data_IF_535172025459
#
_entry.id   IF_535172025459
#
_cell.length_a   1.000
_cell.length_b   1.000
_cell.length_c   1.000
_cell.angle_alpha   90.00
_cell.angle_beta   90.00
_cell.angle_gamma   90.00
#
_symmetry.space_group_name_H-M   'P 1'
#
loop_
_entity.id
_entity.type
_entity.pdbx_description
1 polymer ?
#
# COMPACT_ATOMS: atom_id res chain seq x y z
N UNK A 1 -27.97 -58.59 -11.63
CA UNK A 1 -27.00 -57.80 -10.62
C UNK A 1 -26.40 -56.37 -11.28
N UNK A 2 -27.35 -56.00 -10.19
CA UNK A 2 -27.20 -54.04 -10.48
C UNK A 2 -25.41 -53.77 -9.97
N UNK A 3 -24.53 -53.44 -10.49
CA UNK A 3 -23.25 -52.91 -10.53
C UNK A 3 -23.44 -52.19 -9.82
N UNK A 4 -23.67 -51.57 -8.88
CA UNK A 4 -23.00 -49.72 -8.07
C UNK A 4 -22.07 -49.13 -8.22
N UNK A 5 -21.56 -48.23 -9.46
CA UNK A 5 -20.45 -47.64 -9.17
C UNK A 5 -20.65 -46.62 -8.22
N UNK A 6 -19.50 -46.39 -7.16
CA UNK A 6 -19.12 -46.05 -6.15
C UNK A 6 -18.08 -44.50 -6.84
N UNK A 7 -18.35 -43.42 -6.66
CA UNK A 7 -17.29 -42.35 -7.11
C UNK A 7 -16.57 -42.24 -6.52
N UNK A 8 -15.37 -41.85 -6.23
CA UNK A 8 -14.60 -41.35 -5.04
C UNK A 8 -14.70 -39.64 -5.11
N UNK A 9 -15.39 -39.22 -4.30
CA UNK A 9 -14.88 -37.99 -3.85
C UNK A 9 -14.11 -37.87 -3.09
N UNK A 10 -12.89 -37.38 -3.73
CA UNK A 10 -11.78 -36.20 -2.96
C UNK A 10 -11.77 -35.71 -1.69
N UNK A 11 -11.57 -36.44 -0.95
CA UNK A 11 -12.04 -36.09 0.31
C UNK A 11 -10.70 -35.41 1.04
N UNK A 12 -10.67 -33.84 0.44
CA UNK A 12 -9.27 -33.14 1.00
C UNK A 12 -9.24 -33.36 2.59
N UNK A 13 -8.42 -33.46 3.11
CA UNK A 13 -8.00 -34.00 4.42
C UNK A 13 -7.32 -32.44 5.19
N UNK A 14 -8.11 -31.71 6.36
CA UNK A 14 -8.07 -30.20 6.39
C UNK A 14 -6.85 -30.26 8.27
N UNK A 15 -6.02 -31.22 7.51
CA UNK A 15 -5.18 -30.98 9.00
C UNK A 15 -4.24 -30.58 9.64
N UNK A 16 -3.12 -30.76 7.93
CA UNK A 16 -1.51 -30.13 8.24
C UNK A 16 -1.66 -28.75 7.30
N UNK A 17 -2.17 -28.52 6.92
CA UNK A 17 -2.20 -26.65 6.10
C UNK A 17 -3.24 -25.70 7.16
N UNK A 18 -3.80 -25.44 8.33
CA UNK A 18 -4.01 -24.57 9.11
C UNK A 18 -2.79 -24.57 9.72
N UNK A 19 -1.72 -25.59 10.44
CA UNK A 19 -0.90 -24.91 11.50
C UNK A 19 0.17 -24.27 10.99
N UNK A 20 0.46 -24.32 9.52
CA UNK A 20 1.66 -23.80 8.67
C UNK A 20 1.18 -22.49 8.37
N UNK A 21 -0.62 -22.15 8.10
CA UNK A 21 -0.77 -21.28 7.50
C UNK A 21 -1.01 -20.01 8.66
N UNK A 22 -1.36 -20.69 9.98
CA UNK A 22 -1.68 -20.04 11.31
C UNK A 22 -0.19 -19.38 11.51
N UNK A 23 1.14 -20.32 11.67
CA UNK A 23 2.54 -19.89 11.83
C UNK A 23 3.07 -18.67 10.53
N UNK A 24 2.85 -18.82 9.00
CA UNK A 24 3.27 -17.74 8.48
C UNK A 24 2.39 -16.75 8.67
N UNK A 25 1.21 -16.63 9.00
CA UNK A 25 0.34 -15.39 8.88
C UNK A 25 0.45 -14.57 10.33
N UNK A 26 1.43 -15.06 11.52
CA UNK A 26 1.35 -14.58 12.72
C UNK A 26 2.72 -14.21 12.23
N UNK A 27 3.75 -14.41 11.02
CA UNK A 27 4.81 -13.27 11.16
C UNK A 27 4.63 -12.41 10.25
N UNK A 28 3.33 -12.34 9.35
CA UNK A 28 3.34 -11.51 8.07
C UNK A 28 2.70 -10.10 9.52
N UNK A 29 2.40 -10.45 10.22
CA UNK A 29 1.48 -8.66 11.30
C UNK A 29 2.79 -8.06 11.74
N UNK A 30 4.03 -9.01 11.98
CA UNK A 30 4.79 -8.32 12.79
C UNK A 30 5.84 -8.01 11.86
N UNK A 31 5.68 -8.08 10.19
CA UNK A 31 6.69 -7.84 9.50
C UNK A 31 6.22 -6.38 8.83
N UNK A 32 5.23 -5.52 9.16
CA UNK A 32 5.01 -4.17 8.87
C UNK A 32 5.81 -3.14 8.85
N UNK A 33 6.42 -3.22 9.94
CA UNK A 33 7.34 -1.79 9.88
C UNK A 33 8.51 -2.41 9.33
N UNK A 34 9.02 -3.92 9.02
CA UNK A 34 9.95 -4.15 8.38
C UNK A 34 10.09 -4.05 7.04
N UNK A 35 8.66 -4.35 6.35
CA UNK A 35 7.99 -4.06 5.10
C UNK A 35 8.42 -2.35 4.58
N UNK A 36 7.84 -1.61 5.50
CA UNK A 36 8.12 -0.25 5.76
C UNK A 36 9.36 0.27 5.38
N UNK A 37 10.18 -0.53 6.70
CA UNK A 37 11.91 0.10 6.70
C UNK A 37 12.42 -0.56 5.16
N UNK A 38 12.33 -1.79 4.90
CA UNK A 38 12.81 -2.61 2.81
C UNK A 38 12.33 -1.10 2.30
N UNK A 39 10.95 -0.55 2.37
CA UNK A 39 10.84 0.22 1.15
C UNK A 39 11.40 1.51 1.27
N UNK A 40 11.88 2.08 2.58
CA UNK A 40 13.02 3.33 2.23
C UNK A 40 13.90 3.03 2.39
N UNK A 41 14.50 2.00 2.62
CA UNK A 41 15.99 1.39 2.28
C UNK A 41 16.52 1.21 0.66
N UNK A 42 15.58 0.33 -0.01
CA UNK A 42 15.48 0.50 -1.44
C UNK A 42 14.94 2.12 -2.06
N UNK A 43 14.44 2.95 -1.79
CA UNK A 43 14.96 4.20 -2.02
C UNK A 43 15.88 5.16 -1.68
N UNK A 44 16.24 4.69 -0.82
CA UNK A 44 17.69 5.39 -0.66
C UNK A 44 18.63 5.15 -1.24
N UNK A 45 18.52 3.02 -1.14
CA UNK A 45 19.65 2.45 -2.45
C UNK A 45 19.39 3.22 -3.84
N UNK A 46 18.38 3.51 -4.06
CA UNK A 46 18.20 4.16 -5.25
C UNK A 46 18.86 5.83 -5.79
N UNK A 47 18.67 6.51 -4.15
CA UNK A 47 19.18 7.64 -4.27
C UNK A 47 20.91 7.67 -4.54
N UNK A 48 21.81 6.80 -3.20
CA UNK A 48 22.78 6.78 -3.87
C UNK A 48 23.04 5.99 -5.11
N UNK A 49 22.75 5.44 -5.99
CA UNK A 49 23.10 4.65 -7.17
C UNK A 49 22.77 5.99 -8.58
N UNK A 50 21.82 6.41 -8.10
CA UNK A 50 21.62 7.63 -9.10
C UNK A 50 22.76 8.74 -9.12
N UNK A 51 22.86 9.34 -7.83
CA UNK A 51 24.25 9.83 -7.36
C UNK A 51 25.87 9.21 -7.96
N UNK A 52 25.54 8.52 -7.75
CA UNK A 52 26.65 7.87 -8.39
C UNK A 52 27.08 7.76 -9.95
N UNK A 53 25.84 7.52 -10.32
CA UNK A 53 25.96 7.26 -11.76
C UNK A 53 25.81 8.85 -12.74
N UNK A 54 25.10 9.59 -11.78
CA UNK A 54 24.97 11.56 -11.96
C UNK A 54 26.64 11.78 -12.23
N UNK A 55 27.25 11.69 -11.32
CA UNK A 55 28.79 12.21 -10.86
C UNK A 55 29.74 11.56 -11.61
N UNK A 56 29.53 9.53 -12.31
CA UNK A 56 30.26 9.31 -13.21
C UNK A 56 29.73 9.31 -14.64
N UNK A 57 28.55 10.31 -14.84
CA UNK A 57 28.53 10.85 -16.17
C UNK A 57 29.13 12.38 -16.48
N UNK A 58 28.97 12.91 -14.95
CA UNK A 58 30.12 14.41 -15.43
C UNK A 58 31.60 13.72 -15.48
N UNK A 59 31.57 13.21 -14.58
CA UNK A 59 33.46 12.89 -15.05
C UNK A 59 33.69 12.57 -16.45
N UNK A 60 32.82 11.59 -16.72
CA UNK A 60 33.26 11.32 -17.97
C UNK A 60 33.06 12.49 -18.71
N UNK A 61 31.80 13.37 -19.03
CA UNK A 61 31.64 14.73 -19.83
C UNK A 61 32.98 15.37 -19.67
N UNK A 62 33.39 15.94 -18.34
CA UNK A 62 34.90 16.64 -17.81
C UNK A 62 36.19 15.89 -18.59
N UNK A 63 36.47 14.79 -18.36
CA UNK A 63 37.53 13.58 -18.91
C UNK A 63 37.48 14.19 -20.18
N UNK A 64 36.49 13.78 -21.31
CA UNK A 64 36.06 14.34 -22.81
C UNK A 64 36.76 15.63 -22.63
N UNK A 65 36.10 16.50 -22.20
CA UNK A 65 35.96 17.96 -22.86
C UNK A 65 37.84 18.60 -22.07
N UNK A 66 38.25 17.84 -21.17
CA UNK A 66 40.16 18.24 -21.00
C UNK A 66 40.68 17.62 -22.22
N UNK A 67 40.38 17.19 -23.11
CA UNK A 67 40.92 17.00 -24.40
C UNK A 67 41.17 17.93 -25.57
N UNK A 68 39.50 19.35 -25.07
CA UNK A 68 39.15 20.42 -26.19
C UNK A 68 39.76 21.44 -25.62
N UNK A 69 41.12 21.99 -26.18
CA UNK A 69 41.07 23.25 -25.83
C UNK A 69 39.81 24.34 -25.93
N UNK A 70 39.90 25.02 -24.68
CA UNK A 70 38.63 25.93 -24.68
C UNK A 70 38.16 27.07 -25.65
N UNK A 71 37.07 27.48 -26.43
CA UNK A 71 37.27 28.25 -27.12
C UNK A 71 37.70 27.38 -28.69
N UNK A 72 38.17 26.23 -28.74
CA UNK A 72 38.35 25.72 -30.39
C UNK A 72 37.37 25.43 -31.15
N UNK A 73 37.43 26.62 -32.18
CA UNK A 73 36.11 25.97 -33.55
C UNK A 73 36.40 24.93 -33.93
N UNK A 74 35.28 24.32 -34.30
CA UNK A 74 34.85 23.44 -35.32
C UNK A 74 35.62 23.34 -36.73
N UNK A 75 37.17 23.00 -36.89
CA UNK A 75 37.40 23.07 -38.40
C UNK A 75 36.54 22.40 -39.48
N UNK A 76 35.69 22.81 -40.31
CA UNK A 76 34.60 22.37 -40.88
C UNK A 76 35.55 22.26 -41.82
N UNK A 77 35.41 20.65 -42.66
CA UNK A 77 36.30 20.36 -43.71
C UNK A 77 37.74 19.48 -43.62
N UNK A 78 38.39 19.79 -42.48
CA UNK A 78 39.61 19.34 -41.88
C UNK A 78 39.29 18.01 -41.31
N UNK A 79 39.84 16.99 -41.56
CA UNK A 79 40.11 15.62 -40.99
C UNK A 79 39.40 14.96 -39.67
N UNK A 80 40.33 15.81 -38.63
CA UNK A 80 39.86 16.22 -37.42
C UNK A 80 38.10 16.46 -36.95
N UNK A 81 37.27 16.87 -37.83
CA UNK A 81 36.23 17.59 -37.53
C UNK A 81 34.85 16.36 -37.02
N UNK A 82 35.32 15.44 -37.58
CA UNK A 82 34.85 14.21 -37.51
C UNK A 82 34.42 14.19 -35.83
N UNK A 83 36.01 13.80 -35.41
CA UNK A 83 36.12 13.68 -34.53
C UNK A 83 35.58 14.42 -32.48
N UNK A 84 36.11 15.82 -33.84
CA UNK A 84 35.41 17.27 -32.45
C UNK A 84 34.07 17.15 -32.11
N UNK A 85 32.89 17.01 -33.71
CA UNK A 85 31.47 16.58 -33.13
C UNK A 85 31.66 15.14 -32.63
N UNK A 86 31.91 14.36 -32.93
CA UNK A 86 31.65 13.19 -31.75
C UNK A 86 31.92 13.30 -30.28
N UNK A 87 32.77 14.29 -30.11
CA UNK A 87 33.61 14.22 -28.81
C UNK A 87 32.52 15.32 -28.18
N UNK A 88 32.17 16.35 -28.72
CA UNK A 88 30.98 17.47 -28.16
C UNK A 88 29.79 16.69 -28.11
N UNK A 89 29.52 15.44 -28.94
CA UNK A 89 28.18 14.95 -28.95
C UNK A 89 28.30 13.75 -27.53
N UNK A 90 29.42 13.04 -27.56
CA UNK A 90 29.41 12.40 -26.46
C UNK A 90 29.38 13.54 -25.12
N UNK A 91 29.97 14.50 -25.11
CA UNK A 91 29.80 15.14 -23.77
C UNK A 91 28.15 15.63 -23.35
N UNK A 92 27.63 16.44 -24.55
CA UNK A 92 26.28 16.60 -24.23
C UNK A 92 25.27 15.21 -24.13
N UNK A 93 25.77 14.33 -24.77
CA UNK A 93 24.99 12.76 -23.83
C UNK A 93 25.30 12.47 -22.46
N UNK A 94 26.38 12.70 -22.10
CA UNK A 94 26.85 11.96 -20.83
C UNK A 94 26.13 12.88 -19.83
N UNK A 95 26.18 14.87 -20.30
CA UNK A 95 25.33 16.12 -19.44
C UNK A 95 23.97 15.59 -19.27
N UNK A 96 23.67 15.00 -19.99
CA UNK A 96 22.09 14.78 -20.65
C UNK A 96 21.58 14.10 -19.31
N UNK A 97 22.81 12.68 -19.59
CA UNK A 97 22.12 11.84 -18.63
C UNK A 97 22.66 11.50 -17.10
N UNK A 98 23.85 12.38 -17.42
CA UNK A 98 23.96 13.16 -15.88
C UNK A 98 23.27 13.91 -14.86
N UNK A 99 22.20 14.65 -15.84
CA UNK A 99 20.53 15.73 -15.30
C UNK A 99 19.79 14.60 -14.98
N UNK A 100 19.88 13.67 -15.75
CA UNK A 100 18.82 13.05 -15.74
C UNK A 100 18.71 11.92 -13.92
N UNK A 101 19.73 11.43 -14.40
CA UNK A 101 20.01 10.71 -12.92
C UNK A 101 20.45 11.56 -11.64
N UNK A 102 20.42 12.89 -11.74
CA UNK A 102 20.44 13.56 -10.87
C UNK A 102 19.04 13.67 -10.46
N UNK A 103 18.10 14.47 -11.95
CA UNK A 103 16.49 14.30 -11.50
C UNK A 103 15.98 13.39 -10.42
N UNK A 104 16.27 12.02 -10.92
CA UNK A 104 16.25 10.86 -10.37
C UNK A 104 16.20 10.71 -8.69
N UNK A 105 17.78 10.73 -8.80
CA UNK A 105 18.01 11.16 -7.39
C UNK A 105 16.80 11.82 -6.40
N UNK A 106 16.93 13.17 -6.96
CA UNK A 106 15.80 14.36 -6.24
C UNK A 106 14.30 13.57 -5.94
N UNK A 107 13.77 13.02 -7.28
CA UNK A 107 12.51 12.36 -6.78
C UNK A 107 12.76 11.39 -5.99
N UNK A 108 13.45 10.18 -5.69
CA UNK A 108 13.82 9.59 -4.74
C UNK A 108 13.62 9.94 -3.11
N UNK A 109 14.83 11.16 -2.99
CA UNK A 109 14.89 12.11 -2.14
C UNK A 109 13.55 12.66 -1.33
N UNK A 110 12.86 12.98 -2.33
CA UNK A 110 11.39 13.70 -2.24
C UNK A 110 10.37 12.36 -1.48
N UNK A 111 10.41 11.70 -2.18
CA UNK A 111 10.11 10.50 -1.98
C UNK A 111 9.93 9.57 -0.78
N UNK A 112 11.36 9.68 -0.30
CA UNK A 112 12.11 9.23 1.45
C UNK A 112 11.10 10.24 2.19
N UNK A 113 11.51 11.45 1.94
CA UNK A 113 10.96 12.26 3.02
C UNK A 113 9.17 12.64 2.87
N UNK A 114 8.92 12.47 2.02
CA UNK A 114 7.48 12.08 2.33
C UNK A 114 7.04 10.36 2.37
N UNK A 115 7.78 10.05 2.72
CA UNK A 115 7.36 8.27 3.73
C UNK A 115 7.62 8.55 4.96
N UNK A 116 8.89 9.29 5.30
CA UNK A 116 9.18 9.91 6.91
C UNK A 116 8.26 10.80 7.55
N UNK A 117 7.37 11.65 6.74
CA UNK A 117 6.75 12.91 7.40
C UNK A 117 5.35 11.89 7.26
N UNK A 118 4.89 10.62 6.86
CA UNK A 118 3.85 10.31 6.28
C UNK A 118 2.78 9.56 7.76
N UNK A 119 2.79 9.98 8.78
CA UNK A 119 2.48 9.29 9.91
C UNK A 119 0.84 9.17 10.17
N UNK A 120 0.43 8.41 8.56
CA UNK A 120 -0.90 7.95 8.37
C UNK A 120 -0.83 6.56 9.56
N UNK A 121 -2.07 6.48 10.49
CA UNK A 121 -1.96 4.94 10.95
C UNK A 121 -2.69 4.05 10.04
N UNK A 122 -1.43 2.74 9.49
CA UNK A 122 -2.05 2.19 8.31
C UNK A 122 -2.64 1.02 9.51
N UNK A 123 -4.20 0.78 8.51
CA UNK A 123 -5.07 -1.11 9.15
C UNK A 123 -4.18 -2.03 8.76
N UNK A 124 -3.07 -2.17 8.72
CA UNK A 124 -2.31 -3.66 8.58
C UNK A 124 -1.13 -3.54 9.72
N UNK A 125 -0.86 -2.52 10.25
CA UNK A 125 -0.10 -2.30 11.48
C UNK A 125 -0.59 -2.86 12.93
N UNK A 126 -0.02 -3.80 13.39
CA UNK A 126 -0.87 -4.87 14.71
C UNK A 126 -1.12 -3.98 16.00
N UNK A 127 -0.24 -2.72 15.74
CA UNK A 127 -0.71 -1.94 16.49
C UNK A 127 -1.58 -0.59 16.47
N UNK A 128 -1.97 -0.50 15.33
CA UNK A 128 -2.79 0.06 15.37
C UNK A 128 -3.87 0.48 15.95
N UNK A 129 -4.79 -0.51 16.57
CA UNK A 129 -5.51 0.20 17.30
C UNK A 129 -5.31 0.85 18.62
N UNK A 130 -3.86 0.66 19.25
CA UNK A 130 -3.34 1.41 20.22
C UNK A 130 -2.40 2.95 19.86
N UNK A 131 -2.04 2.98 18.69
CA UNK A 131 -1.66 4.30 18.32
C UNK A 131 -2.99 4.90 18.18
N UNK A 132 -4.11 4.61 17.71
CA UNK A 132 -5.24 5.73 17.59
C UNK A 132 -6.27 5.90 18.61
N UNK A 133 -6.12 4.98 19.72
CA UNK A 133 -6.33 5.56 21.10
C UNK A 133 -5.33 6.64 21.62
N UNK A 134 -4.21 6.34 21.58
CA UNK A 134 -3.14 7.58 21.90
C UNK A 134 -3.55 8.75 21.46
N UNK A 135 -3.73 8.52 20.23
CA UNK A 135 -4.02 9.67 19.08
C UNK A 135 -5.82 10.58 19.88
N UNK A 136 -6.60 9.34 19.80
CA UNK A 136 -7.81 9.84 19.93
C UNK A 136 -7.78 10.67 21.65
N UNK A 137 -6.66 10.84 22.46
CA UNK A 137 -6.36 11.16 23.97
C UNK A 137 -6.33 12.04 24.07
N UNK A 138 -4.94 12.45 23.09
CA UNK A 138 -4.25 13.51 22.94
C UNK A 138 -4.99 14.21 22.01
N UNK A 139 -6.37 14.06 21.44
CA UNK A 139 -7.01 15.06 20.35
C UNK A 139 -8.03 15.68 21.83
N UNK A 140 -8.44 14.53 22.98
CA UNK A 140 -9.75 14.69 24.08
C UNK A 140 -8.76 16.06 24.98
N UNK A 141 -7.61 15.72 25.32
CA UNK A 141 -6.24 16.92 25.96
C UNK A 141 -6.71 18.09 25.23
N UNK A 142 -6.13 17.92 24.01
CA UNK A 142 -5.77 19.32 23.81
C UNK A 142 -7.85 19.83 23.27
N UNK A 143 -8.81 19.16 23.11
CA UNK A 143 -10.11 19.86 23.07
C UNK A 143 -10.88 19.96 24.64
N UNK A 144 -10.07 19.62 25.81
CA UNK A 144 -10.22 20.16 26.84
C UNK A 144 -10.04 21.60 27.42
N UNK A 145 -8.30 21.34 26.90
CA UNK A 145 -7.42 22.95 26.94
C UNK A 145 -8.10 23.68 26.08
N UNK A 146 -8.35 23.29 25.27
CA UNK A 146 -8.73 24.92 24.65
C UNK A 146 -9.92 25.37 25.18
N UNK A 147 -11.08 24.47 25.95
CA UNK A 147 -12.55 24.99 26.29
C UNK A 147 -11.90 25.79 27.25
N UNK A 148 -11.23 25.08 28.18
CA UNK A 148 -10.62 25.35 29.59
C UNK A 148 -9.98 26.94 29.32
N UNK A 149 -8.86 26.98 27.98
CA UNK A 149 -8.22 28.26 28.01
C UNK A 149 -9.40 29.40 27.22
N UNK A 150 -10.83 28.96 27.05
CA UNK A 150 -11.78 30.05 26.26
C UNK A 150 -12.40 30.22 27.52
N UNK A 151 -12.22 29.66 28.63
CA UNK A 151 -13.21 29.95 30.12
C UNK A 151 -12.02 31.05 30.92
N UNK A 152 -10.98 30.50 30.54
CA UNK A 152 -9.92 31.36 31.50
C UNK A 152 -10.03 33.01 31.00
N UNK A 153 -9.57 32.62 29.10
CA UNK A 153 -9.57 34.19 28.39
C UNK A 153 -11.07 35.01 29.26
N UNK A 154 -12.32 34.39 28.97
CA UNK A 154 -13.89 34.70 29.15
C UNK A 154 -13.56 35.77 30.32
N UNK A 155 -12.95 34.91 31.62
CA UNK A 155 -12.66 35.33 32.82
C UNK A 155 -11.64 36.92 32.75
N UNK A 156 -10.91 36.70 31.90
CA UNK A 156 -9.93 37.16 32.36
C UNK A 156 -8.49 37.13 33.78
N UNK A 157 -8.45 35.84 33.75
CA UNK A 157 -7.99 34.68 35.07
C UNK A 157 -6.97 33.91 34.51
N UNK A 158 -5.73 34.99 34.47
CA UNK A 158 -4.73 34.82 33.56
C UNK A 158 -3.58 33.54 34.26
N UNK A 159 -3.87 33.09 36.14
CA UNK A 159 -3.09 32.62 37.11
C UNK A 159 -4.10 31.28 36.83
N UNK A 160 -5.46 30.99 36.76
CA UNK A 160 -5.75 29.68 36.06
C UNK A 160 -5.34 29.27 34.86
N UNK A 161 -5.51 30.09 33.73
CA UNK A 161 -4.33 29.35 32.70
C UNK A 161 -3.15 29.26 32.46
N UNK A 162 -2.38 29.57 33.11
CA UNK A 162 -0.79 29.31 33.75
C UNK A 162 -1.06 27.78 34.31
N UNK A 163 -1.90 27.89 35.11
CA UNK A 163 -1.92 26.44 35.54
C UNK A 163 -2.62 25.07 35.10
N UNK A 164 -2.80 25.26 33.62
CA UNK A 164 -2.81 24.56 32.58
C UNK A 164 -1.81 23.63 32.11
N UNK A 165 -2.07 22.63 31.46
CA UNK A 165 -0.82 21.59 31.02
C UNK A 165 0.01 22.20 30.05
N UNK A 166 -0.69 23.07 28.78
CA UNK A 166 -0.21 23.28 28.20
C UNK A 166 0.00 25.33 27.88
N UNK A 167 -0.76 26.10 29.43
CA UNK A 167 -0.31 26.99 29.94
C UNK A 167 1.00 27.91 29.92
N UNK A 168 1.04 28.67 28.81
CA UNK A 168 2.70 29.64 28.67
C UNK A 168 2.21 31.50 28.67
N UNK A 169 2.86 31.88 29.00
CA UNK A 169 2.37 33.35 29.31
C UNK A 169 2.36 33.53 27.56
N UNK A 170 3.12 33.45 26.87
CA UNK A 170 3.35 33.70 25.46
C UNK A 170 1.86 33.33 24.72
N UNK A 171 1.41 32.56 25.10
CA UNK A 171 0.30 32.01 24.46
C UNK A 171 -0.93 32.86 25.19
N UNK A 172 -1.06 32.80 26.17
CA UNK A 172 -1.96 34.02 26.79
C UNK A 172 -2.24 35.09 26.14
N UNK A 173 -0.79 36.00 26.25
CA UNK A 173 -1.09 37.21 25.46
C UNK A 173 -1.05 36.90 23.95
N UNK A 174 -0.74 36.13 22.93
CA UNK A 174 -1.52 35.51 21.52
C UNK A 174 -2.76 35.30 21.43
N UNK A 175 -3.38 34.55 22.54
CA UNK A 175 -4.72 34.58 22.56
C UNK A 175 -5.36 35.83 22.84
N UNK A 176 -5.35 36.31 23.88
CA UNK A 176 -5.84 37.92 24.10
C UNK A 176 -5.65 38.72 23.25
N UNK A 177 -4.67 38.83 22.12
CA UNK A 177 -5.32 39.93 20.62
C UNK A 177 -6.12 39.28 19.71
N UNK A 178 -7.01 40.12 19.79
CA UNK A 178 -7.95 40.04 18.85
C UNK A 178 -7.86 40.29 17.66
N UNK A 179 -8.24 38.72 16.74
CA UNK A 179 -7.32 39.14 15.64
C UNK A 179 -8.44 39.90 14.32
N UNK A 180 -8.28 40.38 12.94
CA UNK A 180 -8.73 41.25 12.37
C UNK A 180 -10.21 40.60 12.22
N UNK A 181 -10.45 39.36 11.93
CA UNK A 181 -11.84 38.59 12.13
C UNK A 181 -12.27 37.69 12.74
N UNK A 182 -11.17 37.55 13.85
CA UNK A 182 -11.40 36.33 15.36
C UNK A 182 -11.39 37.34 16.27
N UNK A 183 -12.69 37.16 17.56
CA UNK A 183 -12.32 37.43 18.83
C UNK A 183 -10.85 37.01 19.71
N UNK A 184 -11.04 37.13 20.78
CA UNK A 184 -9.98 36.75 21.67
C UNK A 184 -10.13 34.84 22.28
N UNK A 185 -9.44 34.48 22.53
CA UNK A 185 -9.21 32.83 22.89
C UNK A 185 -8.87 31.83 20.79
N UNK A 186 -9.59 30.48 21.06
CA UNK A 186 -9.60 29.65 20.19
C UNK A 186 -10.84 29.93 19.73
N UNK A 187 -10.40 29.93 18.54
CA UNK A 187 -11.70 30.67 17.29
C UNK A 187 -12.58 28.66 17.39
N UNK A 188 -14.16 29.23 17.67
CA UNK A 188 -14.80 28.01 17.46
C UNK A 188 -14.79 26.48 16.02
N UNK A 189 -13.87 27.21 15.03
CA UNK A 189 -14.06 26.66 13.97
C UNK A 189 -13.05 25.14 14.57
N UNK A 190 -12.08 25.54 15.59
CA UNK A 190 -10.84 24.91 15.98
C UNK A 190 -11.67 23.57 16.73
N UNK A 191 -12.66 23.95 17.55
CA UNK A 191 -12.62 22.62 18.63
C UNK A 191 -13.97 22.26 17.82
N UNK A 192 -14.60 22.61 16.14
CA UNK A 192 -15.47 22.07 15.90
C UNK A 192 -15.08 20.67 14.96
N UNK A 193 -13.20 21.65 14.49
CA UNK A 193 -12.71 20.38 13.38
C UNK A 193 -12.15 19.44 14.33
N UNK A 194 -11.72 19.42 15.45
CA UNK A 194 -11.20 18.82 16.53
C UNK A 194 -11.88 18.13 16.98
N UNK A 195 -13.55 18.13 17.54
CA UNK A 195 -14.45 17.52 17.46
C UNK A 195 -14.88 16.47 16.34
N UNK A 196 -14.92 16.53 15.28
CA UNK A 196 -15.09 15.98 14.21
C UNK A 196 -13.88 14.54 13.96
N UNK A 197 -12.59 15.18 14.19
CA UNK A 197 -11.48 14.12 13.76
C UNK A 197 -11.64 13.15 15.19
N UNK A 198 -11.89 13.87 16.39
CA UNK A 198 -12.24 12.65 17.39
C UNK A 198 -13.27 11.61 17.22
N UNK A 199 -14.04 12.18 16.38
CA UNK A 199 -15.64 11.15 15.74
C UNK A 199 -14.99 10.30 14.59
N UNK A 200 -14.42 10.89 13.99
CA UNK A 200 -12.95 9.85 13.23
C UNK A 200 -13.11 9.11 13.38
N UNK A 201 -11.91 9.39 14.43
CA UNK A 201 -10.99 8.05 15.57
C UNK A 201 -11.82 7.35 16.03
N UNK A 202 -12.68 7.93 16.37
CA UNK A 202 -13.95 6.25 17.18
C UNK A 202 -14.23 5.89 16.40
N UNK A 203 -14.86 6.19 15.46
CA UNK A 203 -14.83 5.48 14.35
C UNK A 203 -14.53 4.19 13.47
N UNK A 204 -13.26 5.15 13.51
CA UNK A 204 -12.24 3.93 13.09
C UNK A 204 -11.48 3.00 14.00
N UNK A 205 -11.69 3.29 15.01
CA UNK A 205 -11.31 2.28 16.29
C UNK A 205 -12.30 1.33 16.53
N UNK A 206 -13.62 1.80 16.46
CA UNK A 206 -14.72 0.75 16.22
C UNK A 206 -14.93 -0.37 15.03
N UNK A 207 -14.58 0.04 14.18
CA UNK A 207 -14.83 -0.70 12.93
C UNK A 207 -13.24 -1.36 12.99
N UNK A 208 -12.34 -1.18 13.41
CA UNK A 208 -10.94 -2.36 13.25
C UNK A 208 -11.22 -3.38 14.72
N UNK A 209 -11.69 -2.56 15.77
CA UNK A 209 -12.29 -3.63 16.50
C UNK A 209 -13.44 -5.07 16.33
N UNK A 210 -14.35 -4.53 15.45
CA UNK A 210 -15.20 -5.45 15.22
C UNK A 210 -14.32 -6.07 13.93
N UNK A 211 -13.24 -5.31 13.09
CA UNK A 211 -12.75 -6.56 12.07
C UNK A 211 -11.84 -7.39 12.76
N UNK A 212 -11.32 -6.68 14.43
CA UNK A 212 -10.20 -7.79 14.82
C UNK A 212 -11.28 -9.24 15.42
N UNK A 213 -12.62 -9.11 15.40
CA UNK A 213 -13.82 -9.93 15.87
C UNK A 213 -14.30 -11.28 14.93
N UNK A 214 -13.54 -10.98 13.49
CA UNK A 214 -14.28 -11.86 12.55
C UNK A 214 -13.11 -12.92 12.62
N UNK A 215 -14.21 -13.91 12.29
CA UNK A 215 -13.45 -15.49 12.32
C UNK A 215 -13.20 -16.03 10.79
N UNK A 216 -12.56 -16.39 10.47
CA UNK A 216 -11.66 -16.61 9.22
C UNK A 216 -12.70 -18.05 8.59
N UNK A 217 -13.32 -17.91 7.53
CA UNK A 217 -14.19 -18.61 6.59
C UNK A 217 -13.49 -18.94 5.78
N UNK A 218 -13.82 -20.80 5.46
CA UNK A 218 -13.54 -21.15 4.02
C UNK A 218 -14.27 -22.25 3.73
N UNK A 219 -15.14 -21.94 2.27
CA UNK A 219 -15.94 -22.18 2.04
C UNK A 219 -15.67 -22.30 0.43
N UNK A 220 -15.80 -23.84 -0.21
CA UNK A 220 -15.92 -24.54 -1.59
C UNK A 220 -17.44 -23.81 -2.28
N UNK A 221 -17.40 -23.15 -3.44
CA UNK A 221 -18.23 -23.06 -4.48
C UNK A 221 -18.17 -22.49 -6.02
N UNK A 222 -18.37 -23.94 -6.48
CA UNK A 222 -18.69 -24.34 -7.43
C UNK A 222 -16.73 -25.01 -8.40
N UNK A 223 -16.28 -25.37 -7.37
CA UNK A 223 -14.64 -25.66 -7.70
C UNK A 223 -13.93 -24.29 -7.16
N UNK A 224 -14.32 -23.39 -6.67
CA UNK A 224 -13.49 -22.04 -6.21
C UNK A 224 -13.79 -22.52 -4.88
N UNK A 225 -12.26 -22.34 -3.86
CA UNK A 225 -12.34 -22.06 -2.39
C UNK A 225 -12.15 -20.52 -2.32
N UNK A 226 -12.89 -19.96 -1.66
CA UNK A 226 -13.18 -18.66 -0.64
C UNK A 226 -12.98 -18.77 0.71
N UNK A 227 -11.58 -18.10 0.82
CA UNK A 227 -10.94 -17.82 2.21
C UNK A 227 -11.31 -16.56 2.86
N UNK A 228 -12.00 -16.06 3.66
CA UNK A 228 -12.00 -14.93 4.73
C UNK A 228 -10.27 -14.82 5.49
N UNK A 229 -9.36 -14.75 4.80
CA UNK A 229 -8.05 -14.61 5.80
C UNK A 229 -8.15 -13.62 6.57
N UNK A 230 -8.65 -13.78 8.08
CA UNK A 230 -8.91 -12.54 8.90
C UNK A 230 -7.33 -12.15 8.99
N UNK A 231 -6.53 -13.22 9.11
CA UNK A 231 -5.33 -12.90 9.68
C UNK A 231 -4.06 -12.30 8.57
N UNK A 232 -4.62 -12.31 7.51
CA UNK A 232 -3.82 -11.23 6.68
C UNK A 232 -4.83 -9.72 6.56
N UNK A 233 -6.12 -10.01 6.40
CA UNK A 233 -7.47 -9.10 6.31
C UNK A 233 -7.31 -8.98 4.62
N UNK A 234 -7.82 -10.12 4.29
CA UNK A 234 -7.62 -10.31 2.55
C UNK A 234 -8.88 -11.70 2.66
N UNK A 235 -9.39 -11.18 1.16
CA UNK A 235 -10.07 -12.08 0.78
C UNK A 235 -9.65 -13.01 -0.23
N UNK A 236 -9.64 -13.66 -0.32
CA UNK A 236 -8.54 -14.67 -1.34
C UNK A 236 -9.67 -16.07 -2.17
N UNK A 237 -9.39 -15.84 -3.03
CA UNK A 237 -10.10 -16.56 -4.30
C UNK A 237 -8.93 -18.11 -4.54
N UNK A 238 -9.23 -18.61 -4.28
CA UNK A 238 -8.11 -19.83 -5.06
C UNK A 238 -8.63 -20.61 -6.25
N UNK A 239 -8.45 -21.00 -7.35
CA UNK A 239 -9.05 -21.32 -7.86
C UNK A 239 -8.11 -23.09 -8.57
N UNK A 240 -8.53 -24.09 -8.85
CA UNK A 240 -8.06 -25.40 -8.75
C UNK A 240 -7.09 -25.43 -10.05
N UNK A 241 -7.13 -24.68 -11.01
CA UNK A 241 -6.45 -24.00 -12.51
C UNK A 241 -6.06 -22.78 -12.60
N UNK A 242 -5.71 -22.57 -13.52
CA UNK A 242 -5.00 -20.89 -13.92
C UNK A 242 -6.78 -20.53 -14.43
N UNK A 243 -7.49 -19.81 -14.28
CA UNK A 243 -8.90 -19.16 -15.03
C UNK A 243 -8.46 -18.90 -16.72
N UNK A 244 -9.34 -18.91 -16.87
CA UNK A 244 -8.97 -18.30 -18.78
C UNK A 244 -8.72 -16.68 -18.55
N UNK A 245 -8.60 -16.32 -19.68
CA UNK A 245 -8.05 -14.68 -19.63
C UNK A 245 -9.13 -13.93 -19.61
N UNK A 246 -10.16 -13.92 -19.82
CA UNK A 246 -11.63 -13.09 -19.53
C UNK A 246 -11.50 -13.23 -17.99
N UNK A 247 -11.66 -14.27 -18.01
CA UNK A 247 -12.23 -14.56 -15.68
C UNK A 247 -11.21 -13.53 -15.31
N UNK A 248 -10.06 -13.61 -15.81
CA UNK A 248 -8.72 -13.28 -14.98
C UNK A 248 -9.31 -11.71 -15.40
N UNK A 249 -9.50 -11.14 -16.48
CA UNK A 249 -9.68 -9.56 -16.74
C UNK A 249 -10.63 -9.39 -15.96
N UNK A 250 -12.25 -10.30 -15.87
CA UNK A 250 -13.81 -9.73 -15.24
C UNK A 250 -13.07 -9.57 -13.40
N UNK A 251 -11.90 -10.60 -13.14
CA UNK A 251 -11.61 -10.53 -11.90
C UNK A 251 -10.83 -9.23 -11.46
N UNK A 252 -10.35 -8.81 -12.65
CA UNK A 252 -9.16 -7.83 -12.03
C UNK A 252 -9.74 -6.31 -12.41
N UNK A 253 -10.55 -6.28 -13.46
CA UNK A 253 -11.16 -5.00 -14.13
C UNK A 253 -12.64 -4.77 -13.36
N UNK A 254 -13.32 -5.77 -13.23
CA UNK A 254 -14.91 -5.55 -12.81
C UNK A 254 -14.71 -5.85 -10.76
N UNK A 255 -14.50 -6.79 -10.92
CA UNK A 255 -14.35 -7.15 -9.45
C UNK A 255 -12.87 -6.68 -8.44
N UNK A 256 -12.12 -6.07 -9.16
CA UNK A 256 -11.00 -5.30 -8.32
C UNK A 256 -10.11 -6.28 -8.04
N UNK A 257 -10.05 -7.70 -7.63
CA UNK A 257 -9.37 -8.49 -7.28
C UNK A 257 -7.79 -8.25 -8.18
N UNK A 258 -6.45 -8.96 -7.21
CA UNK A 258 -5.25 -8.72 -7.77
C UNK A 258 -4.45 -10.12 -7.56
N UNK A 259 -4.11 -10.86 -8.69
CA UNK A 259 -3.13 -11.52 -8.56
C UNK A 259 -2.52 -11.73 -7.43
N UNK A 260 -2.26 -12.74 -5.99
CA UNK A 260 -0.55 -12.48 -5.33
C UNK A 260 -0.14 -14.34 -6.04
N UNK A 261 1.02 -13.82 -5.80
CA UNK A 261 1.97 -15.19 -6.51
C UNK A 261 2.62 -15.56 -5.18
N UNK A 262 2.66 -14.99 -4.17
CA UNK A 262 2.77 -15.98 -2.83
C UNK A 262 1.50 -16.95 -2.23
N UNK A 263 0.59 -16.11 -2.73
CA UNK A 263 -0.64 -16.90 -1.79
C UNK A 263 -1.12 -17.75 -3.08
N UNK A 264 -0.39 -17.95 -4.64
CA UNK A 264 -1.20 -18.35 -5.63
C UNK A 264 -2.84 -18.02 -5.78
N UNK A 265 -3.07 -16.58 -5.25
CA UNK A 265 -4.43 -16.50 -5.13
C UNK A 265 -5.13 -15.39 -5.83
N UNK A 266 -6.28 -14.89 -6.30
CA UNK A 266 -7.20 -13.91 -6.86
C UNK A 266 -7.42 -13.48 -5.16
N UNK A 267 -6.57 -12.26 -4.51
CA UNK A 267 -7.13 -11.07 -3.76
C UNK A 267 -7.57 -9.94 -3.20
N UNK A 268 -8.39 -9.56 -2.67
CA UNK A 268 -8.37 -8.43 -2.51
C UNK A 268 -8.29 -7.46 -0.51
N UNK A 269 -8.31 -6.68 -0.06
CA UNK A 269 -8.73 -6.04 0.89
C UNK A 269 -9.95 -6.97 1.79
N UNK A 270 -10.08 -7.25 2.73
CA UNK A 270 -11.03 -8.28 3.41
C UNK A 270 -12.27 -6.63 4.13
N UNK A 271 -13.15 -6.79 3.39
CA UNK A 271 -14.47 -6.28 3.63
C UNK A 271 -15.33 -6.31 3.50
N UNK A 272 -17.19 -5.48 3.99
CA UNK A 272 -17.96 -6.28 2.84
C UNK A 272 -18.31 -6.47 1.49
N UNK A 273 -17.88 -4.99 0.71
CA UNK A 273 -17.36 -5.07 -0.34
C UNK A 273 -16.82 -6.24 -1.44
N UNK A 274 -15.79 -6.86 -0.46
CA UNK A 274 -15.02 -7.52 -1.13
C UNK A 274 -15.93 -9.24 -0.95
N UNK A 275 -16.62 -9.55 0.11
CA UNK A 275 -17.66 -10.49 -0.07
C UNK A 275 -19.02 -10.47 -1.23
N UNK A 276 -19.37 -8.95 -0.87
CA UNK A 276 -20.28 -8.68 -2.11
C UNK A 276 -19.81 -9.10 -2.87
N UNK A 277 -18.53 -8.86 -3.61
CA UNK A 277 -17.80 -8.92 -5.34
C UNK A 277 -17.43 -10.36 -5.26
N UNK A 278 -17.20 -11.17 -4.39
CA UNK A 278 -16.74 -12.31 -4.03
C UNK A 278 -18.45 -13.24 -4.89
N UNK A 279 -19.26 -12.93 -4.02
CA UNK A 279 -20.27 -14.06 -4.52
C UNK A 279 -20.94 -13.53 -5.45
N UNK A 280 -21.11 -12.12 -5.88
CA UNK A 280 -21.51 -11.92 -7.18
C UNK A 280 -21.11 -12.42 -8.79
N UNK A 281 -19.52 -12.28 -8.36
CA UNK A 281 -18.67 -12.78 -9.06
C UNK A 281 -19.25 -14.60 -9.25
N UNK A 282 -19.10 -15.38 -8.53
CA UNK A 282 -19.56 -16.87 -8.06
C UNK A 282 -20.91 -16.89 -8.68
N UNK A 283 -21.91 -16.04 -8.96
CA UNK A 283 -23.34 -16.37 -9.18
C UNK A 283 -23.06 -16.31 -10.64
N UNK A 284 -22.35 -15.89 -10.90
CA UNK A 284 -21.85 -15.38 -12.47
C UNK A 284 -21.19 -16.40 -12.80
N UNK A 285 -20.41 -17.13 -11.88
CA UNK A 285 -18.75 -17.71 -12.78
C UNK A 285 -19.31 -19.24 -13.33
N UNK A 286 -19.00 -20.29 -14.01
CA UNK A 286 -19.25 -21.57 -14.43
C UNK A 286 -17.81 -22.01 -14.72
N UNK A 287 -18.03 -23.24 -13.82
CA UNK A 287 -16.32 -23.96 -13.88
C UNK A 287 -16.07 -24.41 -15.13
N UNK A 288 -15.07 -24.16 -15.84
CA UNK A 288 -14.63 -25.17 -17.05
C UNK A 288 -15.12 -26.47 -17.31
N UNK A 289 -15.59 -27.18 -18.08
CA UNK A 289 -16.84 -28.35 -17.94
C UNK A 289 -15.77 -29.20 -18.31
N UNK A 290 -15.23 -30.04 -17.58
CA UNK A 290 -14.14 -31.24 -17.11
C UNK A 290 -15.43 -32.38 -18.23
N UNK A 291 -14.25 -32.22 -19.59
CA UNK A 291 -14.53 -33.59 -20.62
C UNK A 291 -14.87 -34.84 -20.04
N UNK A 292 -16.16 -35.41 -19.64
CA UNK A 292 -16.06 -36.50 -19.34
C UNK A 292 -15.69 -37.52 -20.31
N UNK A 293 -14.96 -37.81 -20.63
CA UNK A 293 -14.27 -39.14 -21.13
C UNK A 293 -15.47 -40.25 -21.07
N UNK A 294 -16.18 -40.31 -22.11
CA UNK A 294 -17.42 -41.32 -21.63
C UNK A 294 -16.39 -42.30 -22.87
N UNK A 295 -15.61 -43.37 -22.15
CA UNK A 295 -15.21 -43.93 -22.59
C UNK A 295 -16.29 -45.13 -22.98
N UNK A 296 -17.05 -44.96 -24.61
CA UNK A 296 -18.18 -46.10 -24.78
C UNK A 296 -17.21 -47.40 -25.19
N UNK A 297 -17.95 -48.17 -24.79
CA UNK A 297 -17.57 -49.55 -24.56
C UNK A 297 -18.20 -50.22 -25.90
N UNK A 298 -17.34 -50.33 -26.86
CA UNK A 298 -17.46 -50.77 -27.92
C UNK A 298 -17.19 -52.42 -27.66
N UNK A 299 -18.09 -53.17 -28.17
CA UNK A 299 -17.97 -54.98 -28.14
C UNK A 299 -18.55 -55.16 -29.05
N UNK A 300 -17.24 -55.55 -29.58
CA UNK A 300 -17.05 -56.22 -30.83
C UNK A 300 -18.22 -58.12 -30.91
N UNK A 301 -18.99 -57.67 -31.16
CA UNK A 301 -19.46 -59.74 -31.98
C UNK A 301 -18.62 -59.53 -32.84
N UNK A 302 -18.19 -60.69 -32.65
CA UNK A 302 -17.83 -61.42 -34.22
C UNK A 302 -18.08 -62.52 -34.20
N UNK A 303 -18.96 -62.86 -35.25
CA UNK A 303 -19.93 -64.03 -35.44
C UNK A 303 -19.75 -64.69 -37.33
N UNK A 304 -18.71 -65.15 -37.32
CA UNK A 304 -19.18 -66.38 -38.65
C UNK A 304 -19.15 -65.89 -40.04
N UNK A 305 -17.82 -66.07 -40.57
CA UNK A 305 -17.30 -66.68 -42.51
C UNK A 305 -16.63 -67.67 -42.04
#
# INVERSE_FOLDING_TARGET
MKARSTVPHLVWRPRAFTIYFLFKNLTMKHNYEEHKQKRIDNAKNQIEKNKKQSAAFYKKADDIASYIPPGQPILVGHHSEKKHRRALDQIHNSMHKGVEASKKAEYYEARVKAMEENHAISSDDPNAIEKLQEKLAALESMQQFMKDTNKCIKKQDKEKFLALEYGTDKLWQELNLPGRFQGTGYPGYKLTNNNANMHRIRQRIAYLKQEAKRVPTDTMIKGVRVLENTYVGRLQLIFPDKPSYEIRQQLKKRWGFRWSHEEQAWQRQLNNNAVFAATEFLKTYEPPSIPINTTASDTQSESAA
#
